data_IF_789471804741
#
_entry.id   IF_789471804741
#
_cell.length_a   1.000
_cell.length_b   1.000
_cell.length_c   1.000
_cell.angle_alpha   90.00
_cell.angle_beta   90.00
_cell.angle_gamma   90.00
#
_symmetry.space_group_name_H-M   'P 1'
#
loop_
_entity.id
_entity.type
_entity.pdbx_description
1 polymer ?
#
# COMPACT_ATOMS: atom_id res chain seq x y z
N UNK A 1 -21.80 1.66 10.65
CA UNK A 1 -22.89 2.84 9.82
C UNK A 1 -23.50 3.19 11.19
N UNK A 2 -24.07 2.56 12.11
CA UNK A 2 -24.74 3.45 13.22
C UNK A 2 -24.23 4.36 13.52
N UNK A 3 -22.91 3.61 14.55
CA UNK A 3 -21.56 4.40 15.19
C UNK A 3 -21.44 5.38 14.38
N UNK A 4 -21.38 5.30 13.17
CA UNK A 4 -20.75 6.49 12.30
C UNK A 4 -22.42 7.66 12.22
N UNK A 5 -22.81 7.66 12.09
CA UNK A 5 -24.35 8.25 12.12
C UNK A 5 -24.35 8.79 13.55
N UNK A 6 -24.37 8.28 14.72
CA UNK A 6 -24.08 8.65 16.09
C UNK A 6 -22.83 9.78 16.34
N UNK A 7 -21.71 9.62 16.05
CA UNK A 7 -21.17 10.47 15.57
C UNK A 7 -20.68 11.53 14.18
N UNK A 8 -21.89 11.69 14.12
CA UNK A 8 -22.37 12.71 12.90
C UNK A 8 -21.55 12.63 11.54
N UNK A 9 -20.76 11.12 11.21
CA UNK A 9 -19.40 10.40 10.35
C UNK A 9 -19.90 10.46 8.87
N UNK A 10 -21.34 10.56 8.86
CA UNK A 10 -22.40 10.45 7.73
C UNK A 10 -23.19 11.65 7.25
N UNK A 11 -23.17 11.68 6.09
CA UNK A 11 -24.44 12.68 5.16
C UNK A 11 -25.54 11.84 5.13
N UNK A 12 -26.06 12.36 6.05
CA UNK A 12 -27.50 10.75 5.86
C UNK A 12 -28.47 11.67 4.73
N UNK A 13 -28.43 12.55 4.59
CA UNK A 13 -29.57 12.94 3.20
C UNK A 13 -28.77 12.20 1.94
N UNK A 14 -27.91 11.46 1.63
CA UNK A 14 -27.61 11.25 0.19
C UNK A 14 -27.84 10.09 0.04
N UNK A 15 -28.53 9.86 -1.59
CA UNK A 15 -29.45 8.83 -1.74
C UNK A 15 -28.72 7.41 -2.05
N UNK A 16 -29.84 6.59 -1.96
CA UNK A 16 -28.92 5.03 -2.10
C UNK A 16 -29.90 4.52 -3.09
N UNK A 17 -29.37 3.09 -3.59
CA UNK A 17 -29.70 2.52 -4.30
C UNK A 17 -31.34 1.95 -4.08
N UNK A 18 -31.65 1.90 -2.94
CA UNK A 18 -32.99 1.41 -2.47
C UNK A 18 -34.18 2.56 -3.02
N UNK A 19 -33.92 3.70 -3.04
CA UNK A 19 -34.52 5.15 -3.61
C UNK A 19 -34.90 6.07 -1.65
N UNK A 20 -34.34 5.35 -1.12
CA UNK A 20 -34.04 6.07 0.36
C UNK A 20 -32.81 7.02 0.29
N UNK A 21 -32.76 7.82 1.87
CA UNK A 21 -31.35 8.00 2.31
C UNK A 21 -30.73 6.94 2.57
N UNK A 22 -29.67 7.54 2.94
CA UNK A 22 -28.84 6.61 4.05
C UNK A 22 -29.38 6.84 5.45
N UNK A 23 -29.69 7.90 5.74
CA UNK A 23 -30.01 8.18 7.57
C UNK A 23 -31.46 7.34 7.37
N UNK A 24 -32.92 6.98 6.66
CA UNK A 24 -33.95 6.57 6.28
C UNK A 24 -33.85 4.88 6.41
N UNK A 25 -32.47 4.36 5.26
CA UNK A 25 -32.22 2.81 5.45
C UNK A 25 -31.65 3.02 6.67
N UNK A 26 -30.96 3.55 7.61
CA UNK A 26 -30.16 2.99 8.85
C UNK A 26 -30.99 3.02 10.19
N UNK A 27 -32.28 4.48 9.97
CA UNK A 27 -33.21 4.12 10.89
C UNK A 27 -34.08 2.58 10.82
N UNK A 28 -34.46 2.33 9.36
CA UNK A 28 -35.22 0.89 8.80
C UNK A 28 -34.60 0.04 9.51
N UNK A 29 -32.85 -0.06 9.25
CA UNK A 29 -32.21 -1.32 10.01
C UNK A 29 -31.90 -1.80 11.26
N UNK A 30 -32.05 -0.41 12.16
CA UNK A 30 -31.88 -0.15 13.76
C UNK A 30 -33.01 -0.40 14.21
N UNK A 31 -34.35 -0.65 13.76
CA UNK A 31 -35.67 -1.55 14.00
C UNK A 31 -35.87 -2.37 13.62
N UNK A 32 -35.10 -3.48 12.40
CA UNK A 32 -35.31 -4.31 11.96
C UNK A 32 -35.00 -5.50 12.45
N UNK A 33 -36.33 -6.62 12.54
CA UNK A 33 -35.96 -8.01 13.42
C UNK A 33 -34.91 -8.56 12.61
N UNK A 34 -34.53 -8.53 11.45
CA UNK A 34 -33.44 -9.55 10.68
C UNK A 34 -32.31 -8.64 11.99
N UNK A 35 -31.97 -7.79 12.25
CA UNK A 35 -30.69 -7.05 13.14
C UNK A 35 -30.69 -7.58 14.47
N UNK A 36 -32.15 -7.78 14.98
CA UNK A 36 -32.37 -8.33 16.58
C UNK A 36 -32.00 -9.76 16.21
N UNK A 37 -32.22 -10.34 15.62
CA UNK A 37 -32.33 -12.01 15.50
C UNK A 37 -30.65 -12.28 15.27
N UNK A 38 -29.91 -11.36 14.49
CA UNK A 38 -28.64 -11.60 14.40
C UNK A 38 -27.15 -11.46 15.66
N UNK A 39 -27.96 -10.08 16.09
CA UNK A 39 -27.65 -10.23 17.34
C UNK A 39 -27.83 -11.26 18.39
N UNK A 40 -29.17 -11.42 18.71
CA UNK A 40 -29.72 -12.97 19.52
C UNK A 40 -28.78 -13.99 19.16
N UNK A 41 -28.78 -14.03 18.10
CA UNK A 41 -28.01 -15.38 17.48
C UNK A 41 -26.41 -15.18 17.68
N UNK A 42 -25.59 -14.06 17.67
CA UNK A 42 -24.19 -14.18 18.25
C UNK A 42 -24.32 -14.52 20.05
N UNK A 43 -24.96 -13.72 20.41
CA UNK A 43 -25.19 -13.95 22.21
C UNK A 43 -25.41 -15.79 22.24
N UNK A 44 -26.58 -16.31 21.78
CA UNK A 44 -26.93 -17.47 21.98
C UNK A 44 -26.13 -18.56 21.43
N UNK A 45 -25.18 -18.26 20.56
CA UNK A 45 -24.52 -19.41 20.00
C UNK A 45 -23.00 -19.43 20.39
N UNK A 46 -22.56 -18.43 20.67
CA UNK A 46 -20.86 -18.45 20.70
C UNK A 46 -20.24 -17.49 22.01
N UNK A 47 -21.61 -16.93 22.61
CA UNK A 47 -21.71 -15.71 24.09
C UNK A 47 -20.78 -14.67 23.17
N UNK A 48 -20.60 -14.33 22.01
CA UNK A 48 -20.28 -12.97 21.61
C UNK A 48 -21.37 -12.09 21.97
N UNK A 49 -20.93 -10.89 22.86
CA UNK A 49 -21.38 -9.60 22.55
C UNK A 49 -21.40 -8.87 21.40
N UNK A 50 -22.55 -8.59 20.48
CA UNK A 50 -22.65 -7.79 19.35
C UNK A 50 -21.75 -6.35 18.90
N UNK A 51 -21.77 -5.83 20.59
CA UNK A 51 -21.30 -4.62 20.38
C UNK A 51 -19.59 -5.06 20.10
N UNK A 52 -19.46 -6.00 20.33
CA UNK A 52 -17.39 -6.31 20.72
C UNK A 52 -17.30 -7.01 18.95
N UNK A 53 -18.08 -6.80 18.32
CA UNK A 53 -18.21 -7.12 16.60
C UNK A 53 -17.74 -6.30 15.76
N UNK A 54 -18.66 -5.34 15.82
CA UNK A 54 -18.54 -3.91 15.57
C UNK A 54 -18.77 -3.00 16.72
N UNK A 55 -17.64 -2.29 16.49
CA UNK A 55 -16.75 -2.03 18.34
C UNK A 55 -17.48 -0.01 18.00
N UNK A 56 -17.86 0.46 18.91
CA UNK A 56 -17.81 1.98 18.35
C UNK A 56 -16.36 2.38 18.25
N UNK A 57 -16.75 3.74 17.82
CA UNK A 57 -14.96 4.52 17.49
C UNK A 57 -14.74 5.02 18.46
N UNK A 58 -14.64 4.96 20.46
CA UNK A 58 -14.23 5.14 21.48
C UNK A 58 -13.31 3.43 21.64
N UNK A 59 -13.99 2.67 21.10
CA UNK A 59 -13.26 1.38 21.18
C UNK A 59 -12.85 0.27 19.83
N UNK A 60 -12.21 1.64 19.00
CA UNK A 60 -12.01 1.24 17.60
C UNK A 60 -10.41 0.59 17.90
N UNK A 61 -10.12 -0.23 17.38
CA UNK A 61 -8.73 -0.47 17.33
C UNK A 61 -8.04 0.60 16.67
N UNK A 62 -6.40 0.36 17.15
CA UNK A 62 -5.52 1.23 16.40
C UNK A 62 -5.59 1.10 14.43
N UNK A 63 -4.92 2.36 13.91
CA UNK A 63 -4.88 1.83 12.57
C UNK A 63 -3.90 0.83 12.17
N UNK A 64 -3.96 0.03 11.25
CA UNK A 64 -3.09 -1.06 10.93
C UNK A 64 -2.16 -0.20 10.06
N UNK A 65 -2.88 0.82 8.92
CA UNK A 65 -1.84 1.00 8.07
C UNK A 65 -1.24 2.31 8.89
N UNK A 66 0.11 2.56 8.30
CA UNK A 66 0.99 3.55 8.42
C UNK A 66 1.55 4.38 6.97
N UNK A 67 1.32 5.77 7.02
CA UNK A 67 1.90 6.66 6.01
C UNK A 67 3.32 6.64 5.92
N UNK A 68 3.87 6.33 4.74
CA UNK A 68 5.18 7.05 4.69
C UNK A 68 5.60 8.19 3.55
N UNK A 69 6.20 8.44 3.98
CA UNK A 69 6.91 9.93 2.85
C UNK A 69 8.64 9.98 3.18
N UNK A 70 9.43 10.75 2.26
CA UNK A 70 10.95 10.55 2.41
C UNK A 70 11.26 11.07 0.81
N UNK A 71 12.10 11.06 0.60
CA UNK A 71 12.96 11.39 -0.41
C UNK A 71 12.49 10.57 -2.03
N UNK A 72 12.37 9.28 -1.36
CA UNK A 72 11.98 7.69 -2.38
C UNK A 72 10.53 8.13 -2.50
N UNK A 73 9.61 8.30 -2.10
CA UNK A 73 8.12 8.69 -1.89
C UNK A 73 8.02 10.13 -1.27
N UNK A 74 8.48 11.12 -2.36
CA UNK A 74 7.77 12.36 -1.91
C UNK A 74 6.00 12.87 -1.89
N UNK A 75 5.66 12.14 -2.42
CA UNK A 75 4.09 11.86 -2.39
C UNK A 75 3.38 11.17 -1.57
N UNK A 76 4.26 9.96 -1.25
CA UNK A 76 3.77 8.83 0.06
C UNK A 76 3.76 7.58 -0.54
N UNK A 77 3.79 6.87 0.80
CA UNK A 77 3.64 5.20 0.45
C UNK A 77 2.77 4.67 1.56
N UNK A 78 2.38 3.72 1.34
CA UNK A 78 1.89 2.84 2.60
C UNK A 78 2.15 1.56 3.09
N UNK A 79 2.34 1.02 4.09
CA UNK A 79 2.96 -0.01 4.93
C UNK A 79 1.44 -0.46 6.07
N UNK A 80 1.42 -1.65 6.15
CA UNK A 80 0.51 -2.37 7.02
C UNK A 80 1.54 -2.69 8.15
N UNK A 81 1.53 -1.66 9.15
CA UNK A 81 2.26 -1.71 10.32
C UNK A 81 2.05 -2.89 11.03
N UNK A 82 1.02 -3.46 11.03
CA UNK A 82 0.80 -5.01 11.90
C UNK A 82 1.23 -6.24 11.29
N UNK A 83 1.90 -5.72 10.04
CA UNK A 83 2.31 -6.92 9.64
C UNK A 83 3.99 -7.15 9.17
N UNK A 84 4.68 -6.39 10.31
CA UNK A 84 5.91 -5.97 10.85
C UNK A 84 6.26 -6.93 11.85
N UNK A 85 6.83 -8.33 12.04
CA UNK A 85 7.02 -8.78 12.80
C UNK A 85 7.57 -7.98 14.04
N UNK A 86 6.88 -8.42 15.12
CA UNK A 86 7.49 -7.63 16.35
C UNK A 86 8.66 -7.82 17.12
N UNK A 87 9.27 -8.93 16.35
CA UNK A 87 10.64 -8.99 16.64
C UNK A 87 11.62 -7.89 15.47
N UNK A 88 11.12 -7.30 15.23
CA UNK A 88 11.66 -6.08 13.96
C UNK A 88 11.44 -5.33 14.30
N UNK A 89 10.95 -4.82 15.49
CA UNK A 89 10.90 -3.40 16.22
C UNK A 89 11.23 -3.26 17.45
N UNK A 90 11.86 -2.26 17.81
CA UNK A 90 12.32 -1.92 19.03
C UNK A 90 11.42 -1.65 19.99
N UNK A 91 11.98 -1.19 21.28
CA UNK A 91 10.96 -1.32 22.67
C UNK A 91 9.84 -0.31 22.00
N UNK A 92 10.20 0.98 21.40
CA UNK A 92 9.40 2.14 20.83
C UNK A 92 8.17 1.57 20.34
N UNK A 93 8.53 0.46 19.31
CA UNK A 93 7.95 0.19 17.79
C UNK A 93 8.16 0.50 16.74
N UNK A 94 9.47 0.94 16.51
CA UNK A 94 10.06 1.50 16.04
C UNK A 94 10.39 0.27 14.81
N UNK A 95 10.43 0.23 13.72
CA UNK A 95 11.07 -0.42 12.45
C UNK A 95 12.13 0.49 11.95
N UNK A 96 13.58 0.23 11.98
CA UNK A 96 14.64 0.79 11.31
C UNK A 96 15.28 -0.19 10.50
N UNK A 97 15.28 0.15 9.56
CA UNK A 97 16.52 -0.63 8.21
C UNK A 97 16.93 0.31 7.27
N UNK A 98 18.41 -0.03 7.20
CA UNK A 98 19.18 1.29 5.94
C UNK A 98 19.43 -0.57 5.56
N UNK A 99 20.07 -0.47 4.46
CA UNK A 99 20.48 -1.37 3.62
C UNK A 99 20.59 -1.27 1.82
N UNK A 100 21.40 -1.55 1.02
CA UNK A 100 21.51 -1.37 -0.48
C UNK A 100 20.45 -2.03 -0.84
N UNK A 101 19.78 -1.27 -2.20
CA UNK A 101 19.10 -1.83 -2.81
C UNK A 101 19.42 -2.45 -3.88
N UNK A 102 18.22 -3.80 -4.19
CA UNK A 102 18.09 -4.19 -4.86
C UNK A 102 16.90 -4.17 -6.08
N UNK A 103 17.31 -3.90 -7.18
CA UNK A 103 16.23 -3.58 -7.74
C UNK A 103 15.47 -4.27 -9.02
N UNK A 104 14.63 -4.14 -8.88
CA UNK A 104 14.08 -5.12 -9.87
C UNK A 104 12.88 -4.54 -10.49
N UNK A 105 12.52 -4.79 -11.98
CA UNK A 105 11.60 -3.88 -13.01
C UNK A 105 10.18 -5.17 -13.18
N UNK A 106 10.76 -6.47 -12.95
CA UNK A 106 9.82 -7.30 -13.12
C UNK A 106 9.49 -8.35 -12.01
N UNK A 107 8.09 -8.60 -11.47
CA UNK A 107 7.84 -9.68 -10.26
C UNK A 107 8.53 -10.81 -10.48
N UNK A 108 8.84 -11.58 -11.74
CA UNK A 108 9.41 -12.78 -12.13
C UNK A 108 10.80 -12.39 -11.91
N UNK A 109 11.62 -11.12 -11.92
CA UNK A 109 12.77 -11.13 -11.65
C UNK A 109 13.05 -11.26 -10.66
N UNK A 110 12.36 -10.49 -9.58
CA UNK A 110 12.51 -10.48 -8.26
C UNK A 110 12.72 -12.21 -7.50
N UNK A 111 11.09 -12.85 -8.31
CA UNK A 111 11.19 -13.88 -7.47
C UNK A 111 12.18 -14.84 -7.88
N UNK A 112 13.07 -15.01 -9.01
CA UNK A 112 14.12 -15.60 -9.48
C UNK A 112 15.30 -15.02 -9.05
N UNK A 113 15.40 -14.38 -8.22
CA UNK A 113 16.95 -13.95 -7.47
C UNK A 113 16.33 -14.03 -6.09
N UNK A 114 15.23 -14.37 -5.35
CA UNK A 114 15.00 -14.60 -4.19
C UNK A 114 14.92 -16.02 -3.92
N UNK A 115 14.73 -16.52 -5.11
CA UNK A 115 15.27 -18.57 -5.34
C UNK A 115 16.57 -18.79 -5.57
N UNK A 116 17.10 -17.63 -5.93
CA UNK A 116 18.81 -18.22 -6.23
C UNK A 116 19.61 -18.27 -5.34
N UNK A 117 20.57 -19.39 -5.85
CA UNK A 117 21.49 -19.65 -4.92
C UNK A 117 23.25 -19.00 -5.20
N UNK A 118 23.06 -18.59 -6.21
CA UNK A 118 24.40 -17.63 -6.90
C UNK A 118 24.61 -16.73 -6.38
N UNK A 119 25.03 -15.79 -7.24
CA UNK A 119 26.00 -14.37 -6.67
C UNK A 119 24.71 -13.38 -7.10
N UNK A 120 23.62 -13.21 -7.74
CA UNK A 120 22.63 -12.56 -7.72
C UNK A 120 21.54 -12.72 -6.96
N UNK A 121 21.67 -13.61 -5.89
CA UNK A 121 20.47 -13.93 -5.13
C UNK A 121 20.67 -12.54 -4.09
N UNK A 122 19.24 -12.49 -3.47
CA UNK A 122 18.80 -11.17 -2.21
C UNK A 122 19.65 -11.63 -1.12
N UNK A 123 20.34 -10.77 -0.34
CA UNK A 123 20.99 -10.90 0.45
C UNK A 123 20.36 -10.51 1.92
N UNK A 124 20.38 -11.02 2.97
CA UNK A 124 20.00 -10.24 4.39
C UNK A 124 20.75 -8.92 4.23
N UNK A 125 19.54 -8.13 4.51
CA UNK A 125 19.95 -6.68 4.83
C UNK A 125 19.66 -5.80 3.77
N UNK A 126 19.44 -6.80 2.54
CA UNK A 126 19.26 -6.13 1.40
C UNK A 126 17.38 -5.03 1.54
N UNK A 127 17.44 -4.09 0.53
CA UNK A 127 16.21 -3.52 0.40
C UNK A 127 15.64 -4.04 -0.55
N UNK A 128 14.57 -4.76 -1.45
CA UNK A 128 14.02 -5.25 -2.35
C UNK A 128 13.30 -3.80 -2.72
N UNK A 129 13.79 -3.61 -3.96
CA UNK A 129 12.60 -2.34 -4.79
C UNK A 129 12.00 -2.98 -6.06
N UNK A 130 10.87 -2.99 -5.80
CA UNK A 130 9.80 -3.81 -6.90
C UNK A 130 9.62 -2.12 -8.20
N UNK A 131 10.25 -1.88 -8.66
CA UNK A 131 10.20 -0.49 -9.21
C UNK A 131 9.11 -0.77 -11.05
N UNK A 132 7.80 0.30 -11.44
CA UNK A 132 7.95 0.19 -12.99
C UNK A 132 6.26 -0.46 -12.99
N UNK A 133 6.04 -1.12 -11.86
CA UNK A 133 4.54 -1.83 -11.22
C UNK A 133 3.26 -1.09 -11.54
N UNK A 134 3.70 0.50 -10.93
CA UNK A 134 2.82 1.47 -11.02
C UNK A 134 1.22 1.13 -12.00
N UNK A 135 0.50 2.48 -11.89
CA UNK A 135 -0.52 2.07 -13.18
C UNK A 135 0.25 2.03 -14.82
N UNK A 136 0.88 3.00 -14.50
CA UNK A 136 1.93 3.04 -16.11
C UNK A 136 2.38 2.14 -16.46
N UNK A 137 2.84 1.50 -15.73
CA UNK A 137 3.81 0.35 -15.77
C UNK A 137 3.08 -0.73 -16.21
N UNK A 138 2.78 -0.99 -15.20
CA UNK A 138 1.53 -3.15 -15.17
C UNK A 138 0.10 -2.38 -14.78
N UNK A 139 -0.16 -1.16 -14.76
CA UNK A 139 -1.52 -1.37 -14.01
C UNK A 139 -2.10 -1.54 -12.84
N UNK A 140 -0.90 -1.52 -12.18
CA UNK A 140 -0.69 -1.27 -10.66
C UNK A 140 -1.09 -2.95 -9.79
N UNK A 141 -0.50 -4.21 -10.46
CA UNK A 141 -1.06 -5.22 -9.79
C UNK A 141 -0.72 -5.85 -8.49
N UNK A 142 -1.20 -6.34 -8.14
CA UNK A 142 -1.18 -7.08 -6.46
C UNK A 142 0.60 -7.48 -6.73
N UNK A 143 1.20 -7.59 -6.31
CA UNK A 143 2.73 -8.06 -5.73
C UNK A 143 2.55 -9.40 -4.92
N UNK A 144 1.61 -10.07 -4.89
CA UNK A 144 1.22 -11.29 -3.97
C UNK A 144 2.62 -12.55 -4.20
N UNK A 145 2.89 -12.62 -5.25
CA UNK A 145 3.82 -13.73 -5.41
C UNK A 145 4.99 -13.49 -5.37
N UNK A 146 5.92 -12.21 -5.00
CA UNK A 146 6.91 -11.68 -4.45
C UNK A 146 6.75 -12.44 -2.88
N UNK A 147 5.71 -11.53 -2.17
CA UNK A 147 5.53 -11.64 -0.77
C UNK A 147 5.63 -12.99 -0.62
N UNK A 148 4.69 -13.76 -1.13
CA UNK A 148 4.54 -15.36 -0.93
C UNK A 148 5.99 -16.07 -0.89
N UNK A 149 6.85 -15.69 -1.65
CA UNK A 149 8.19 -16.00 -2.32
C UNK A 149 9.12 -15.19 -0.79
N UNK A 150 8.54 -14.48 -0.47
CA UNK A 150 9.61 -13.93 0.46
C UNK A 150 9.29 -14.18 2.34
N UNK A 151 8.11 -15.36 2.19
CA UNK A 151 7.68 -16.02 3.10
C UNK A 151 8.30 -17.64 3.51
N UNK A 152 9.21 -18.01 2.61
CA UNK A 152 9.44 -18.89 2.48
C UNK A 152 11.16 -19.23 1.83
N UNK A 153 11.57 -18.12 1.90
CA UNK A 153 12.77 -17.59 1.26
C UNK A 153 13.85 -17.91 2.90
N UNK A 154 15.20 -18.16 2.38
CA UNK A 154 16.18 -17.94 3.25
C UNK A 154 16.65 -16.77 4.02
N UNK A 155 16.35 -15.32 3.32
CA UNK A 155 16.72 -13.75 3.67
C UNK A 155 15.04 -13.86 4.51
N UNK A 156 13.95 -14.44 4.39
CA UNK A 156 12.61 -14.40 4.95
C UNK A 156 11.90 -13.16 4.79
N UNK A 157 10.66 -13.15 5.74
CA UNK A 157 9.94 -11.95 5.95
C UNK A 157 10.33 -10.79 6.88
N UNK A 158 11.54 -10.65 6.85
CA UNK A 158 12.08 -9.58 7.59
C UNK A 158 12.82 -8.86 6.45
N UNK A 159 12.89 -9.45 4.91
CA UNK A 159 13.54 -8.54 4.13
C UNK A 159 12.50 -6.98 3.93
N UNK A 160 12.99 -5.99 3.89
CA UNK A 160 11.91 -4.66 3.40
C UNK A 160 11.90 -4.52 1.79
N UNK A 161 10.40 -4.53 1.40
CA UNK A 161 10.31 -4.27 0.25
C UNK A 161 9.28 -3.10 -0.36
N UNK A 162 10.11 -2.51 -0.94
CA UNK A 162 9.12 -0.91 -1.84
C UNK A 162 8.84 -1.02 -2.93
N UNK A 163 7.93 -0.44 -3.19
CA UNK A 163 7.32 -0.98 -5.03
C UNK A 163 6.06 0.42 -4.96
N UNK A 164 5.76 0.54 -6.27
CA UNK A 164 4.81 1.39 -6.80
C UNK A 164 3.63 0.78 -7.15
N UNK A 165 3.79 -0.35 -7.11
CA UNK A 165 2.70 -1.55 -6.98
C UNK A 165 1.95 -1.54 -5.51
N UNK A 166 0.71 -2.43 -5.64
CA UNK A 166 0.19 -3.11 -4.50
C UNK A 166 0.21 -4.21 -3.85
N UNK A 167 0.02 -4.20 -2.40
CA UNK A 167 0.01 -5.39 -1.44
C UNK A 167 -0.95 -5.90 -1.62
N UNK A 168 -1.20 -7.03 -1.31
CA UNK A 168 -2.01 -8.00 -0.66
C UNK A 168 -2.54 -7.94 1.04
N UNK A 169 -3.64 -7.64 1.65
CA UNK A 169 -3.85 -7.72 2.65
C UNK A 169 -3.16 -8.96 4.18
N UNK A 170 -2.43 -10.06 2.82
CA UNK A 170 -1.98 -11.57 3.31
C UNK A 170 -0.70 -11.34 3.56
N UNK A 171 -0.03 -10.09 2.57
CA UNK A 171 1.35 -9.54 2.70
C UNK A 171 2.14 -9.91 4.31
N UNK A 172 3.41 -10.23 4.59
CA UNK A 172 3.95 -10.30 5.75
C UNK A 172 4.99 -9.59 5.47
N UNK A 173 5.65 -8.85 6.61
CA UNK A 173 6.88 -8.44 6.58
C UNK A 173 6.96 -6.75 6.60
N UNK A 174 7.72 -5.56 6.23
CA UNK A 174 7.53 -4.59 5.63
C UNK A 174 7.40 -4.17 4.41
N UNK A 175 6.66 -4.03 4.22
CA UNK A 175 5.98 -4.52 2.47
C UNK A 175 5.65 -2.66 2.36
N UNK A 176 6.60 -2.06 1.74
CA UNK A 176 5.81 -0.38 1.29
C UNK A 176 5.08 -0.45 0.00
N UNK A 177 4.14 -0.30 0.07
CA UNK A 177 3.18 -0.17 -1.46
C UNK A 177 2.24 1.51 -2.09
N UNK A 178 2.26 1.53 -2.65
CA UNK A 178 1.97 2.54 -3.64
C UNK A 178 3.00 3.90 -3.99
N UNK A 179 3.89 3.33 -3.99
CA UNK A 179 5.36 4.33 -3.81
C UNK A 179 4.91 5.59 -4.80
N UNK A 180 4.85 6.86 -4.52
CA UNK A 180 4.52 7.38 -5.22
C UNK A 180 5.33 8.97 -4.92
N UNK A 181 5.79 9.49 -6.55
CA UNK A 181 4.87 8.91 -8.19
C UNK A 181 5.39 8.08 -8.65
N UNK A 182 4.54 7.02 -9.07
CA UNK A 182 5.38 6.17 -9.87
C UNK A 182 6.24 6.10 -10.47
N UNK A 183 7.55 5.02 -10.46
CA UNK A 183 8.52 5.45 -11.55
C UNK A 183 8.13 5.52 -12.75
N UNK A 184 7.54 4.98 -13.30
CA UNK A 184 7.40 5.73 -15.06
C UNK A 184 6.83 6.81 -14.92
N UNK A 185 6.24 7.44 -13.69
CA UNK A 185 5.66 9.07 -14.07
C UNK A 185 7.29 9.73 -13.35
N UNK A 186 8.21 9.42 -13.83
CA UNK A 186 9.07 10.12 -13.13
C UNK A 186 9.87 10.09 -12.14
N UNK A 187 8.66 8.94 -10.94
CA UNK A 187 9.26 8.88 -9.33
C UNK A 187 10.90 8.46 -9.57
N UNK A 188 11.22 8.73 -7.90
CA UNK A 188 12.62 8.85 -7.49
C UNK A 188 12.55 7.33 -7.45
N UNK A 189 11.54 6.21 -7.02
CA UNK A 189 12.12 5.17 -7.22
C UNK A 189 12.51 4.39 -8.73
N UNK A 190 12.17 5.14 -9.75
CA UNK A 190 12.68 4.72 -11.27
C UNK A 190 14.22 5.21 -11.34
N UNK A 191 14.96 5.48 -10.42
CA UNK A 191 16.53 6.20 -10.43
C UNK A 191 17.00 5.68 -9.58
N UNK A 192 16.92 4.17 -8.78
CA UNK A 192 17.56 3.72 -8.00
C UNK A 192 18.61 2.83 -8.42
N UNK A 193 19.57 2.48 -7.98
CA UNK A 193 20.22 0.86 -8.77
C UNK A 193 20.88 0.24 -7.96
N UNK A 194 21.21 -0.91 -7.95
CA UNK A 194 21.47 -1.99 -7.10
C UNK A 194 22.78 -1.32 -6.23
N UNK A 195 22.60 -1.61 -4.72
CA UNK A 195 23.84 -0.95 -3.97
C UNK A 195 23.43 0.42 -3.77
N UNK A 196 22.15 1.28 -4.12
CA UNK A 196 22.31 2.02 -3.54
C UNK A 196 21.64 2.02 -2.12
N UNK A 197 22.06 3.12 -1.76
CA UNK A 197 21.96 2.89 -0.01
C UNK A 197 20.70 3.34 0.52
N UNK A 198 19.76 2.74 0.94
CA UNK A 198 18.12 2.96 1.60
C UNK A 198 18.20 2.83 2.73
N UNK A 199 17.42 3.76 3.24
CA UNK A 199 16.73 3.54 4.77
C UNK A 199 15.08 3.84 4.82
N UNK A 200 14.61 2.93 5.91
CA UNK A 200 13.45 3.12 5.92
C UNK A 200 13.01 3.08 7.79
N UNK A 201 12.59 3.74 7.75
CA UNK A 201 11.73 3.93 9.41
C UNK A 201 10.54 4.23 9.29
N UNK A 202 9.73 3.17 10.16
CA UNK A 202 8.16 2.94 10.76
C UNK A 202 8.35 3.14 12.00
N UNK A 203 7.50 4.12 12.84
CA UNK A 203 7.06 4.15 13.93
C UNK A 203 5.35 3.82 13.88
N UNK A 204 5.41 2.43 14.44
CA UNK A 204 3.79 1.69 14.44
C UNK A 204 2.97 2.42 15.39
N UNK A 205 3.44 3.05 16.28
CA UNK A 205 2.73 3.52 17.92
C UNK A 205 1.66 5.00 16.86
N UNK A 206 3.18 6.11 16.28
CA UNK A 206 2.60 6.88 15.79
C UNK A 206 2.02 7.11 14.38
N UNK A 207 2.14 6.02 13.69
CA UNK A 207 1.38 6.02 12.38
C UNK A 207 2.21 6.17 11.09
N UNK A 208 3.14 6.96 10.98
CA UNK A 208 4.50 7.72 10.27
C UNK A 208 5.84 6.85 9.95
N UNK A 209 6.20 7.36 8.90
CA UNK A 209 7.33 6.45 8.73
C UNK A 209 8.12 7.14 7.48
N UNK A 210 9.34 6.95 6.95
CA UNK A 210 10.36 7.34 5.87
C UNK A 210 10.42 6.26 5.51
N UNK A 211 10.74 6.49 4.00
CA UNK A 211 11.87 6.02 2.85
C UNK A 211 12.76 6.39 2.11
N UNK A 212 14.19 6.47 2.51
CA UNK A 212 15.25 7.36 1.95
C UNK A 212 16.41 6.75 1.48
N UNK A 213 16.55 7.45 0.20
CA UNK A 213 17.97 7.61 -0.49
C UNK A 213 18.83 7.96 0.17
N UNK A 214 19.82 7.57 0.99
CA UNK A 214 21.09 8.26 2.24
C UNK A 214 22.16 9.05 1.86
N UNK A 215 22.33 8.43 0.13
CA UNK A 215 23.84 8.69 -0.65
C UNK A 215 23.71 10.24 -0.93
N UNK A 216 24.75 10.98 -2.04
CA UNK A 216 24.37 12.05 -2.69
C UNK A 216 22.95 12.28 -3.39
N UNK A 217 22.20 13.05 -2.70
CA UNK A 217 20.67 13.26 -3.00
C UNK A 217 20.82 14.14 -4.42
N UNK A 218 21.58 15.49 -4.67
CA UNK A 218 21.82 15.69 -5.51
C UNK A 218 21.84 14.90 -7.07
N UNK A 219 23.78 13.78 -6.67
CA UNK A 219 23.52 13.48 -8.26
C UNK A 219 22.87 12.45 -7.91
N UNK A 220 21.90 12.04 -7.58
CA UNK A 220 20.61 10.59 -7.55
C UNK A 220 19.46 11.29 -8.38
N UNK A 221 18.82 12.63 -7.87
CA UNK A 221 17.95 13.26 -8.50
C UNK A 221 18.50 13.61 -10.10
N UNK A 222 19.53 13.70 -10.23
CA UNK A 222 20.14 14.04 -11.58
C UNK A 222 20.47 12.99 -12.60
N UNK A 223 20.18 11.50 -11.95
CA UNK A 223 20.16 10.06 -12.34
C UNK A 223 18.99 10.18 -13.72
N UNK A 224 18.91 9.71 -14.64
CA UNK A 224 18.44 9.26 -15.81
C UNK A 224 17.23 7.85 -14.79
N UNK A 225 16.42 7.60 -15.71
CA UNK A 225 15.34 6.99 -15.09
C UNK A 225 16.29 5.07 -15.06
N UNK A 226 15.90 3.89 -14.68
CA UNK A 226 16.57 3.06 -14.78
C UNK A 226 16.07 2.23 -16.22
N UNK A 227 17.35 1.65 -16.91
CA UNK A 227 17.60 1.34 -18.77
C UNK A 227 16.26 0.48 -18.35
N UNK A 228 15.55 -0.37 -17.61
CA UNK A 228 14.96 -1.75 -18.41
C UNK A 228 12.68 -0.97 -17.35
N UNK A 229 13.06 0.22 -17.48
CA UNK A 229 11.54 0.72 -16.91
C UNK A 229 11.11 1.06 -18.19
N UNK A 230 10.22 0.37 -18.42
CA UNK A 230 9.26 0.28 -20.00
C UNK A 230 7.47 -0.32 -19.29
N UNK A 231 6.71 0.00 -19.65
CA UNK A 231 5.91 -0.13 -19.76
C UNK A 231 5.22 -1.41 -19.97
N UNK A 232 4.56 -2.91 -19.04
CA UNK A 232 4.31 -3.93 -19.96
C UNK A 232 3.69 -4.26 -21.17
N UNK A 233 4.31 -4.86 -22.11
CA UNK A 233 3.25 -4.77 -23.48
C UNK A 233 2.04 -4.98 -23.44
N UNK A 234 2.28 -6.16 -22.64
CA UNK A 234 0.82 -6.90 -22.71
C UNK A 234 -0.50 -6.15 -21.89
N UNK A 235 -0.32 -4.71 -21.66
CA UNK A 235 -0.84 -4.32 -20.73
C UNK A 235 -2.25 -3.94 -21.86
N UNK A 236 -3.50 -3.88 -21.80
CA UNK A 236 -4.77 -3.99 -22.72
C UNK A 236 -4.43 -1.85 -22.99
N UNK A 237 -5.37 -1.95 -24.17
CA UNK A 237 -4.51 -0.08 -24.64
C UNK A 237 -5.73 0.79 -23.50
N UNK A 238 -7.02 -0.18 -22.99
CA UNK A 238 -7.99 0.46 -21.91
C UNK A 238 -7.22 1.19 -21.32
N UNK A 239 -6.58 -0.16 -20.03
CA UNK A 239 -5.68 0.29 -19.50
C UNK A 239 -4.81 1.26 -19.46
N UNK A 240 -4.14 0.77 -19.81
CA UNK A 240 -2.87 2.40 -20.69
C UNK A 240 -3.11 3.96 -20.73
N UNK A 241 -4.49 3.40 -22.06
CA UNK A 241 -5.19 4.73 -21.00
C UNK A 241 -5.59 5.41 -20.49
N UNK A 242 -6.51 4.74 -19.46
CA UNK A 242 -7.11 5.15 -18.13
C UNK A 242 -5.37 5.38 -17.49
N UNK A 243 -4.36 4.70 -17.06
CA UNK A 243 -3.49 4.87 -16.16
C UNK A 243 -2.95 6.54 -17.06
N UNK A 244 -3.12 6.64 -17.84
CA UNK A 244 -2.45 7.90 -18.82
C UNK A 244 -3.19 9.40 -18.01
N UNK A 245 -4.59 9.16 -18.10
CA UNK A 245 -5.80 9.73 -17.91
C UNK A 245 -5.54 9.81 -15.94
N UNK A 246 -5.23 8.81 -15.02
CA UNK A 246 -4.96 8.95 -13.68
C UNK A 246 -3.61 9.46 -13.52
N UNK A 247 -2.67 9.32 -14.63
CA UNK A 247 -1.22 10.28 -14.28
C UNK A 247 -2.08 11.79 -14.53
N UNK A 248 -2.61 11.97 -15.23
CA UNK A 248 -2.73 13.45 -15.58
C UNK A 248 -3.41 14.75 -14.49
N UNK A 249 -4.05 13.05 -13.91
CA UNK A 249 -5.03 14.02 -12.60
C UNK A 249 -3.91 14.04 -11.14
N UNK A 250 -3.15 13.41 -11.02
CA UNK A 250 -2.30 13.28 -9.92
C UNK A 250 -1.73 11.63 -9.55
N UNK A 251 -2.41 11.05 -10.02
CA UNK A 251 -1.38 9.46 -10.40
C UNK A 251 -2.30 8.84 -8.78
N UNK A 252 -1.54 7.64 -8.32
CA UNK A 252 -1.91 6.92 -7.49
C UNK A 252 -2.00 7.27 -5.61
N UNK A 253 -1.33 8.65 -5.81
CA UNK A 253 -1.51 9.22 -4.61
C UNK A 253 -2.80 9.77 -4.61
N UNK A 254 -3.21 10.63 -5.71
CA UNK A 254 -4.52 11.47 -5.69
C UNK A 254 -5.76 10.42 -6.07
N UNK A 255 -5.44 9.14 -5.44
CA UNK A 255 -6.45 8.18 -5.60
C UNK A 255 -7.20 7.50 -6.65
N UNK A 256 -6.22 7.70 -7.82
CA UNK A 256 -6.83 7.42 -9.11
C UNK A 256 -7.78 7.61 -9.66
N UNK A 257 -8.01 8.71 -9.43
CA UNK A 257 -9.57 9.35 -9.85
C UNK A 257 -9.06 10.45 -11.21
N UNK A 258 -10.01 10.73 -12.30
CA UNK A 258 -10.15 11.51 -12.81
C UNK A 258 -10.31 13.17 -12.25
N UNK A 259 -10.08 13.92 -12.34
CA UNK A 259 -9.60 15.50 -12.49
C UNK A 259 -9.93 15.72 -13.91
N UNK A 260 -10.98 16.34 -14.63
CA UNK A 260 -11.67 16.30 -15.93
C UNK A 260 -11.04 17.83 -16.19
N UNK A 261 -10.62 19.12 -15.44
CA UNK A 261 -9.97 20.33 -15.48
C UNK A 261 -8.49 19.58 -15.67
N UNK A 262 -7.77 19.39 -15.07
CA UNK A 262 -6.73 19.08 -15.22
C UNK A 262 -6.36 17.79 -16.70
N UNK A 263 -7.08 16.95 -16.85
CA UNK A 263 -6.75 16.52 -18.09
C UNK A 263 -7.01 17.29 -19.39
N UNK A 264 -8.28 18.00 -19.64
CA UNK A 264 -8.35 19.26 -20.49
C UNK A 264 -6.93 19.96 -20.38
N UNK A 265 -6.11 20.57 -19.74
CA UNK A 265 -5.15 21.32 -19.53
C UNK A 265 -3.74 20.51 -20.49
N UNK A 266 -4.42 19.15 -20.08
CA UNK A 266 -2.48 18.41 -20.35
C UNK A 266 -2.87 18.23 -21.96
N UNK A 267 -4.01 18.04 -22.72
CA UNK A 267 -4.29 17.48 -24.31
C UNK A 267 -4.07 18.68 -24.87
#
# INVERSE_FOLDING_TARGET
MLHLRDHGLLELDAPTVTGRTIGENLAWWEQSERRRLFREKLTSLDGIDPDDVIRPPEKAFPSTVTFVQGNLVPEGAVVKSTAIAPELLDEDGIFLHEGPARVFVSEEAAIAALKSTGEDRVQEGDVLILAGLGPLGAGMPETYQVTSTLRYASVGKNLAVLTDARFSGVSTGPCLGHASPEALAGGPLGKLRDGDPVRIHIDTRKLVGTADFTGNLEEFLKRETHPGLEPDPRLPADTRLWAALQNASGGSWGGCVYDVEEIIKRL
#
